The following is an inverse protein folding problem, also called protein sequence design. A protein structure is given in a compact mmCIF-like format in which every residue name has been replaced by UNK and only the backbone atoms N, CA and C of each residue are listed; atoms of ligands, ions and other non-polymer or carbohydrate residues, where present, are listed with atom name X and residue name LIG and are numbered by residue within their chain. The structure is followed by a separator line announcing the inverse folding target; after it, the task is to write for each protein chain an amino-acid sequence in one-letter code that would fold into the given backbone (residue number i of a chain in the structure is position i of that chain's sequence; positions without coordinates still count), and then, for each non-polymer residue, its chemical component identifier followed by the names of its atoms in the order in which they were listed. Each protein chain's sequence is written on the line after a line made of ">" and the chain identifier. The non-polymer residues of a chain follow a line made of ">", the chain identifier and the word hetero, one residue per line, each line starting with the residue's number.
data_IF_981397063048
#
_entry.id   IF_981397063048
#
_cell.length_a   1.000
_cell.length_b   1.000
_cell.length_c   1.000
_cell.angle_alpha   90.00
_cell.angle_beta   90.00
_cell.angle_gamma   90.00
#
_symmetry.space_group_name_H-M   'P 1'
#
loop_
_entity.id
_entity.type
_entity.pdbx_description
1 polymer ?
#
# COMPACT_ATOMS: atom_id res chain seq x y z
N UNK A 1 -4.34 -11.41 4.38
CA UNK A 1 -3.92 -10.30 3.88
C UNK A 1 -2.36 -10.84 4.71
N UNK A 2 -1.31 -10.74 3.83
CA UNK A 2 0.21 -11.45 4.50
C UNK A 2 0.62 -9.49 4.12
N UNK A 3 2.01 -9.65 5.64
CA UNK A 3 3.14 -8.79 5.41
C UNK A 3 4.70 -9.19 5.02
N UNK A 4 5.04 -8.61 3.98
CA UNK A 4 6.18 -9.32 4.07
C UNK A 4 7.24 -8.67 4.88
N UNK A 5 7.48 -8.14 5.68
CA UNK A 5 7.86 -8.21 7.03
C UNK A 5 7.85 -9.42 8.18
N UNK A 6 6.29 -10.41 7.70
CA UNK A 6 6.07 -11.30 8.50
C UNK A 6 6.23 -12.73 7.56
N UNK A 7 6.17 -12.53 6.22
CA UNK A 7 6.37 -13.12 4.91
C UNK A 7 7.64 -13.03 3.87
N UNK A 8 8.84 -13.99 3.88
CA UNK A 8 9.73 -13.46 2.90
C UNK A 8 9.14 -14.08 2.09
N UNK A 9 8.45 -14.24 0.88
CA UNK A 9 7.92 -14.80 -0.26
C UNK A 9 7.45 -13.65 -1.11
N UNK A 10 8.65 -13.89 -2.38
CA UNK A 10 8.27 -13.30 -3.50
C UNK A 10 7.05 -12.50 -4.08
N UNK A 11 6.52 -11.21 -3.91
CA UNK A 11 5.41 -10.85 -4.83
C UNK A 11 5.47 -10.87 -6.22
N UNK A 12 5.27 -11.76 -6.92
CA UNK A 12 5.16 -12.18 -8.19
C UNK A 12 4.12 -11.45 -8.67
N UNK A 13 4.14 -10.16 -8.98
CA UNK A 13 3.63 -9.33 -9.39
C UNK A 13 3.90 -8.57 -11.08
N UNK A 14 3.14 -9.40 -11.80
CA UNK A 14 2.79 -8.78 -13.50
C UNK A 14 2.19 -7.41 -13.64
N UNK A 15 2.63 -5.99 -13.38
CA UNK A 15 1.69 -4.98 -13.74
C UNK A 15 2.26 -5.27 -15.70
N UNK A 16 1.20 -4.51 -16.26
CA UNK A 16 1.88 -3.77 -17.98
C UNK A 16 2.75 -3.33 -18.04
N UNK A 17 3.48 -3.42 -18.67
CA UNK A 17 5.21 -3.07 -18.41
C UNK A 17 5.37 -1.72 -18.69
N UNK A 18 6.56 -1.15 -18.07
CA UNK A 18 7.54 0.24 -18.56
C UNK A 18 7.65 0.56 -17.26
N UNK A 19 8.91 0.75 -16.77
CA UNK A 19 9.90 1.58 -15.95
C UNK A 19 9.34 2.11 -14.39
N UNK A 20 8.51 2.05 -14.17
CA UNK A 20 7.88 2.38 -12.44
C UNK A 20 7.77 1.63 -12.01
N UNK A 21 7.80 -0.01 -11.80
CA UNK A 21 7.52 -0.75 -10.97
C UNK A 21 9.01 -1.65 -10.47
N UNK A 22 9.91 -0.71 -10.25
CA UNK A 22 11.66 -0.58 -10.15
C UNK A 22 11.40 -1.30 -8.96
N UNK A 23 10.78 -0.38 -7.81
CA UNK A 23 10.93 -0.97 -6.71
C UNK A 23 9.95 -2.24 -6.06
N UNK A 24 8.92 -2.69 -6.95
CA UNK A 24 8.30 -4.27 -7.18
C UNK A 24 9.68 -5.25 -7.47
N UNK A 25 10.59 -5.09 -7.56
CA UNK A 25 11.35 -5.87 -8.07
C UNK A 25 12.45 -6.59 -7.16
N UNK A 26 12.44 -5.50 -5.57
CA UNK A 26 13.30 -5.08 -4.71
C UNK A 26 12.40 -4.43 -3.77
N UNK A 27 11.36 -5.49 -3.46
CA UNK A 27 10.22 -5.05 -1.90
C UNK A 27 11.00 -5.38 -0.94
N UNK A 28 11.95 -5.79 -0.54
CA UNK A 28 12.63 -6.58 0.75
C UNK A 28 13.21 -4.75 0.99
N UNK A 29 14.27 -4.36 0.18
CA UNK A 29 15.25 -3.12 0.38
C UNK A 29 14.26 -1.86 0.28
N UNK A 30 13.08 -1.73 -0.44
CA UNK A 30 12.69 -0.57 -1.06
C UNK A 30 11.45 -0.01 0.32
N UNK A 31 11.15 -1.29 0.68
CA UNK A 31 10.05 -0.65 1.82
C UNK A 31 10.44 -1.73 3.01
N UNK A 32 10.51 -2.91 3.35
CA UNK A 32 11.23 -3.52 4.37
C UNK A 32 12.34 -2.77 5.08
N UNK A 33 13.18 -2.76 4.74
CA UNK A 33 14.71 -2.58 5.21
C UNK A 33 14.72 -0.77 5.55
N UNK A 34 14.23 -0.26 4.16
CA UNK A 34 13.75 1.43 4.75
C UNK A 34 13.42 1.70 6.01
N UNK A 35 12.50 0.84 6.53
CA UNK A 35 11.79 0.78 7.73
C UNK A 35 9.78 0.63 7.81
N UNK A 36 9.81 1.03 6.73
CA UNK A 36 8.26 0.73 6.00
C UNK A 36 7.50 -1.13 6.17
N UNK A 37 6.60 -1.11 5.49
CA UNK A 37 5.97 -2.50 5.26
C UNK A 37 5.13 -2.33 3.99
N UNK A 38 4.99 -3.54 3.16
CA UNK A 38 4.81 -4.02 1.82
C UNK A 38 3.36 -5.56 2.21
N UNK A 39 2.36 -5.17 1.98
CA UNK A 39 0.80 -5.47 1.77
C UNK A 39 0.26 -6.40 0.81
N UNK A 40 0.04 -8.16 0.83
CA UNK A 40 -0.63 -8.63 -0.13
C UNK A 40 -1.85 -9.46 0.72
N UNK A 41 -2.76 -9.03 -0.86
CA UNK A 41 -4.08 -10.18 -0.51
C UNK A 41 -4.04 -11.20 -1.63
N UNK A 42 -3.80 -12.45 -1.22
CA UNK A 42 -4.44 -13.31 -1.60
C UNK A 42 -5.32 -14.13 -1.63
N UNK A 43 -6.26 -14.22 -3.26
CA UNK A 43 -7.62 -15.64 -2.76
C UNK A 43 -7.24 -16.49 -3.97
N UNK A 44 -6.90 -17.49 -2.99
CA UNK A 44 -6.09 -18.35 -3.87
C UNK A 44 -6.59 -19.06 -5.67
N UNK A 45 -5.53 -18.94 -6.62
CA UNK A 45 -3.92 -18.70 -6.13
C UNK A 45 -3.76 -17.31 -6.82
N UNK A 46 -4.87 -16.41 -6.69
CA UNK A 46 -4.60 -15.17 -7.35
C UNK A 46 -4.15 -13.99 -6.62
N UNK A 47 -3.20 -13.11 -6.62
CA UNK A 47 -2.71 -12.20 -6.24
C UNK A 47 -4.41 -10.99 -6.44
N UNK A 48 -4.70 -10.96 -5.54
CA UNK A 48 -6.20 -9.93 -5.02
C UNK A 48 -6.05 -8.57 -4.88
N UNK A 49 -4.69 -8.02 -4.06
CA UNK A 49 -4.67 -6.76 -3.84
C UNK A 49 -3.34 -6.82 -3.31
N UNK A 50 -2.55 -5.51 -3.46
CA UNK A 50 -1.62 -5.03 -2.74
C UNK A 50 -1.75 -3.93 -2.63
N UNK A 51 -0.49 -2.96 -1.72
CA UNK A 51 -0.33 -2.25 -1.37
C UNK A 51 1.17 -1.91 -0.25
N UNK A 52 2.01 -0.66 -0.15
CA UNK A 52 2.96 -0.16 0.62
C UNK A 52 2.98 0.60 1.38
N UNK A 53 3.68 0.89 2.50
CA UNK A 53 4.13 1.79 3.21
C UNK A 53 5.61 2.11 2.91
N UNK A 54 6.05 3.40 2.37
CA UNK A 54 7.34 3.72 2.33
C UNK A 54 7.54 4.70 3.01
N UNK A 55 8.48 4.81 4.04
CA UNK A 55 8.99 6.30 5.23
C UNK A 55 9.69 7.37 3.89
N UNK A 56 9.07 8.29 4.64
CA UNK A 56 10.01 9.47 4.02
C UNK A 56 10.83 10.36 4.79
N UNK A 57 10.34 11.39 5.52
CA UNK A 57 10.92 11.89 6.40
C UNK A 57 10.18 12.24 7.56
N UNK A 58 10.79 12.63 8.76
CA UNK A 58 9.62 12.75 9.82
C UNK A 58 9.16 11.63 10.55
N UNK A 59 8.06 11.71 10.96
CA UNK A 59 6.98 10.33 10.82
C UNK A 59 6.23 10.57 10.01
N UNK A 60 5.99 10.37 8.66
CA UNK A 60 5.66 9.80 7.47
C UNK A 60 5.62 8.77 6.72
N UNK A 61 4.80 8.11 6.18
CA UNK A 61 5.11 7.38 5.47
C UNK A 61 4.06 7.68 4.32
N UNK A 62 4.55 7.52 3.08
CA UNK A 62 4.09 7.20 1.76
C UNK A 62 3.25 5.92 1.60
N UNK A 63 1.92 6.51 1.49
CA UNK A 63 1.34 4.99 0.59
C UNK A 63 1.89 5.02 -0.69
N UNK A 64 2.36 3.25 -1.34
CA UNK A 64 2.34 3.02 -2.80
C UNK A 64 1.76 1.91 -3.28
N UNK A 65 1.62 1.77 -4.46
CA UNK A 65 1.65 0.48 -4.98
C UNK A 65 -0.04 0.08 -4.56
N UNK A 66 -0.73 1.07 -3.99
CA UNK A 66 -2.06 0.12 -3.70
C UNK A 66 -3.20 0.11 -4.75
N UNK A 67 -3.17 -1.62 -4.79
CA UNK A 67 -4.29 -1.56 -6.18
C UNK A 67 -4.92 -2.82 -5.64
N UNK A 68 -5.86 -3.33 -6.18
CA UNK A 68 -6.90 -4.30 -6.38
C UNK A 68 -7.04 -4.76 -7.78
N UNK A 69 -6.51 -6.02 -7.56
CA UNK A 69 -7.23 -7.08 -9.14
C UNK A 69 -8.21 -6.93 -9.86
N UNK A 70 -8.46 -6.25 -10.80
CA UNK A 70 -10.11 -5.89 -11.15
C UNK A 70 -11.31 -6.61 -11.38
N UNK A 71 -10.69 -8.37 -10.97
CA UNK A 71 -11.57 -9.25 -10.85
C UNK A 71 -12.30 -9.23 -9.16
N UNK A 72 -11.49 -8.59 -8.77
CA UNK A 72 -12.03 -8.25 -7.51
C UNK A 72 -12.43 -7.07 -6.64
N UNK A 73 -12.33 -6.10 -7.46
CA UNK A 73 -12.91 -4.85 -7.24
C UNK A 73 -14.32 -4.70 -6.89
N UNK A 74 -14.62 -4.16 -5.94
CA UNK A 74 -16.13 -3.22 -5.73
C UNK A 74 -16.97 -4.53 -4.90
N UNK A 75 -15.93 -4.89 -4.02
CA UNK A 75 -15.96 -5.82 -2.89
C UNK A 75 -15.58 -5.49 -1.22
N UNK A 76 -15.08 -4.14 -1.20
CA UNK A 76 -14.43 -3.80 -0.28
C UNK A 76 -13.19 -3.74 -0.24
N UNK A 77 -12.40 -5.13 -0.60
CA UNK A 77 -10.91 -5.15 -0.59
C UNK A 77 -9.99 -4.00 -0.71
N UNK A 78 -10.40 -2.47 -1.52
CA UNK A 78 -9.54 -1.15 -1.60
C UNK A 78 -9.26 -1.18 -0.23
N UNK A 79 -10.80 -0.71 0.36
CA UNK A 79 -11.28 -0.22 1.66
C UNK A 79 -10.23 -1.21 3.02
N UNK A 80 -10.80 -2.08 3.16
CA UNK A 80 -10.04 -3.68 3.93
C UNK A 80 -7.89 -3.56 3.79
N UNK A 81 -7.61 -3.34 2.67
CA UNK A 81 -6.08 -3.01 2.43
C UNK A 81 -5.51 -2.10 3.02
N UNK A 82 -6.47 -0.62 3.13
CA UNK A 82 -6.15 0.26 3.50
C UNK A 82 -6.00 0.82 4.82
N UNK A 83 -6.78 -0.01 5.42
CA UNK A 83 -6.69 0.15 6.85
C UNK A 83 -6.28 -0.97 7.50
N UNK A 84 -5.95 -1.86 6.85
CA UNK A 84 -4.64 -2.66 7.41
C UNK A 84 -3.19 -2.24 7.46
N UNK A 85 -2.89 -1.19 6.24
CA UNK A 85 -1.76 -0.60 5.98
C UNK A 85 -1.63 0.80 6.91
N UNK A 86 -3.05 1.39 7.00
CA UNK A 86 -3.28 2.57 8.37
C UNK A 86 -2.42 1.83 9.25
N UNK A 87 -3.48 0.83 10.21
CA UNK A 87 -3.03 -0.20 11.49
C UNK A 87 -1.29 -0.48 11.53
N UNK A 88 -0.78 -0.54 10.41
CA UNK A 88 0.63 -1.14 9.98
C UNK A 88 1.77 0.18 10.23
N UNK A 89 1.17 1.58 9.79
CA UNK A 89 1.81 2.61 9.96
C UNK A 89 2.14 2.54 11.30
N UNK A 90 0.65 3.31 12.34
CA UNK A 90 0.85 3.58 13.61
C UNK A 90 1.63 2.40 14.30
N UNK A 91 2.10 0.55 14.15
CA UNK A 91 2.58 -0.16 14.75
C UNK A 91 4.37 0.35 14.31
N UNK A 92 4.62 1.07 13.26
CA UNK A 92 5.55 1.21 12.51
C UNK A 92 5.92 2.51 13.64
N UNK A 93 5.45 3.33 13.92
CA UNK A 93 5.51 4.40 14.92
C UNK A 93 5.42 5.90 13.59
N UNK A 94 4.72 5.24 12.65
CA UNK A 94 4.49 6.63 11.88
C UNK A 94 3.67 7.25 12.66
N UNK A 95 3.17 8.85 12.33
CA UNK A 95 2.11 9.60 12.34
C UNK A 95 1.00 10.03 11.71
N UNK A 96 1.62 9.92 10.38
CA UNK A 96 0.97 10.37 9.26
C UNK A 96 1.50 9.59 8.10
N UNK A 97 -0.26 8.97 7.12
CA UNK A 97 0.43 8.55 5.51
C UNK A 97 0.01 9.59 4.51
N UNK A 98 0.65 9.34 3.77
CA UNK A 98 0.46 10.72 2.53
C UNK A 98 0.11 9.85 1.16
N UNK A 99 -0.30 10.27 0.10
CA UNK A 99 -0.13 9.71 -0.89
C UNK A 99 1.03 10.83 -2.00
N UNK A 100 0.92 9.52 -2.99
CA UNK A 100 1.45 10.43 -4.02
C UNK A 100 0.32 10.95 -5.43
N UNK A 101 0.10 12.41 -5.15
CA UNK A 101 -1.09 13.12 -5.77
C UNK A 101 -0.70 12.59 -7.72
N UNK A 102 0.52 12.28 -7.73
CA UNK A 102 0.31 12.37 -9.54
C UNK A 102 0.49 11.14 -10.12
N UNK A 103 -0.38 9.74 -9.13
CA UNK A 103 -0.53 8.73 -9.52
C UNK A 103 -1.65 8.45 -9.05
N UNK A 104 -2.53 9.22 -8.27
CA UNK A 104 -3.90 8.74 -7.92
C UNK A 104 -4.72 8.41 -9.07
N UNK A 105 -4.84 7.11 -9.35
CA UNK A 105 -6.14 6.51 -10.35
C UNK A 105 -7.02 6.89 -9.97
N UNK A 106 -8.42 6.69 -10.67
CA UNK A 106 -9.60 8.00 -10.26
C UNK A 106 -10.11 6.98 -9.48
N UNK A 107 -9.83 5.64 -9.35
CA UNK A 107 -10.93 4.49 -8.27
C UNK A 107 -10.72 4.25 -7.46
N UNK A 108 -9.18 4.59 -7.20
CA UNK A 108 -8.83 4.62 -5.63
C UNK A 108 -9.27 6.19 -4.65
N UNK A 109 -9.16 7.14 -5.71
CA UNK A 109 -9.58 8.58 -4.97
C UNK A 109 -10.91 8.34 -3.82
N UNK A 110 -12.13 8.13 -4.33
CA UNK A 110 -13.43 7.80 -3.74
C UNK A 110 -13.15 6.90 -2.17
N UNK A 111 -12.18 6.11 -2.36
CA UNK A 111 -11.90 5.44 -1.22
C UNK A 111 -10.85 6.04 -0.22
N UNK A 112 -9.67 7.08 -0.82
CA UNK A 112 -9.10 7.64 0.37
C UNK A 112 -9.92 9.00 0.64
N UNK A 113 -10.79 9.74 -0.01
CA UNK A 113 -12.03 10.66 0.85
C UNK A 113 -12.09 10.42 1.74
N UNK A 114 -13.42 8.68 1.49
CA UNK A 114 -14.10 8.33 2.42
C UNK A 114 -13.00 7.80 3.64
N UNK A 115 -12.39 7.81 3.72
CA UNK A 115 -11.10 7.35 4.60
C UNK A 115 -10.81 8.46 4.96
N UNK A 116 -10.40 9.84 4.71
CA UNK A 116 -10.83 11.08 5.56
C UNK A 116 -9.16 11.64 4.60
N UNK A 117 -8.47 10.96 4.07
CA UNK A 117 -7.42 11.79 3.55
C UNK A 117 -7.78 12.98 3.03
N UNK A 118 -7.57 14.41 3.71
CA UNK A 118 -7.42 15.45 3.08
C UNK A 118 -6.38 16.04 2.28
N UNK A 119 -6.23 16.52 0.93
CA UNK A 119 -5.04 17.26 0.81
C UNK A 119 -3.87 16.19 0.33
N UNK A 120 -4.81 14.81 0.28
CA UNK A 120 -3.47 13.54 0.11
C UNK A 120 -3.06 13.54 1.43
N UNK A 121 -3.37 13.87 2.55
CA UNK A 121 -2.48 13.15 3.97
C UNK A 121 -3.69 12.76 4.65
N UNK A 122 -3.22 11.98 5.65
CA UNK A 122 -3.99 11.89 6.65
C UNK A 122 -3.45 11.51 7.80
N UNK A 123 -3.51 11.78 9.02
CA UNK A 123 -2.99 11.64 10.14
C UNK A 123 -3.55 9.73 10.61
N UNK A 124 -2.88 8.78 10.60
CA UNK A 124 -2.87 7.69 11.29
C UNK A 124 -2.83 7.69 12.65
N UNK A 125 -4.33 8.39 13.37
CA UNK A 125 -3.88 8.18 15.07
C UNK A 125 -4.12 6.91 15.59
N UNK A 126 -3.22 7.08 16.49
CA UNK A 126 -3.04 5.71 17.47
C UNK A 126 -4.50 4.58 17.58
#
# INVERSE_FOLDING_TARGET
>A
MASARSTSEAVGVRGPEGMWEDDLRNVGDVYIVSGGDFIVARISPRLAAMGGLKPVKDDVAELKRMRVDPAFQRRGLGRRLLGELESRAVALGFKWIKLDRTKIQTGAQRVYELAGYIEGIVLVSR
#
